data_IF_294817684167
#
_entry.id   IF_294817684167
#
_cell.length_a   1.000
_cell.length_b   1.000
_cell.length_c   1.000
_cell.angle_alpha   90.00
_cell.angle_beta   90.00
_cell.angle_gamma   90.00
#
_symmetry.space_group_name_H-M   'P 1'
#
loop_
_entity.id
_entity.type
_entity.pdbx_description
1 polymer ?
#
# COMPACT_ATOMS: atom_id res chain seq x y z
N UNK A 1 -14.90 -25.79 -4.04
CA UNK A 1 -15.37 -24.88 -2.91
C UNK A 1 -14.98 -23.46 -3.51
N UNK A 2 -16.55 -23.11 -3.75
CA UNK A 2 -16.52 -21.47 -4.26
C UNK A 2 -15.69 -20.41 -3.55
N UNK A 3 -15.27 -19.61 -3.53
CA UNK A 3 -14.50 -18.30 -2.77
C UNK A 3 -15.69 -17.49 -2.10
N UNK A 4 -16.38 -18.06 -1.58
CA UNK A 4 -17.97 -17.27 -1.09
C UNK A 4 -17.02 -16.35 0.25
N UNK A 5 -17.30 -15.11 -0.14
CA UNK A 5 -17.00 -13.31 0.43
C UNK A 5 -16.35 -13.95 1.64
N UNK A 6 -15.45 -14.10 1.88
CA UNK A 6 -14.55 -13.97 3.61
C UNK A 6 -14.41 -12.86 3.63
N UNK A 7 -15.32 -12.43 4.98
CA UNK A 7 -15.66 -11.12 5.83
C UNK A 7 -14.59 -9.99 5.81
N UNK A 8 -13.20 -10.87 5.57
CA UNK A 8 -11.94 -9.72 5.70
C UNK A 8 -12.25 -8.96 4.36
N UNK A 9 -12.15 -9.48 3.35
CA UNK A 9 -12.21 -8.90 1.84
C UNK A 9 -13.03 -7.27 1.75
N UNK A 10 -14.35 -8.37 2.53
CA UNK A 10 -15.53 -7.07 2.49
C UNK A 10 -14.82 -5.62 3.43
N UNK A 11 -14.34 -5.91 4.05
CA UNK A 11 -13.78 -4.91 5.61
C UNK A 11 -12.71 -4.28 4.84
N UNK A 12 -11.71 -4.92 4.06
CA UNK A 12 -10.91 -4.25 2.98
C UNK A 12 -11.46 -3.73 1.90
N UNK A 13 -12.39 -3.81 1.33
CA UNK A 13 -13.04 -2.63 0.41
C UNK A 13 -13.52 -1.59 0.55
N UNK A 14 -14.55 -1.83 2.15
CA UNK A 14 -14.98 -0.38 2.79
C UNK A 14 -13.89 0.48 3.04
N UNK A 15 -12.81 0.02 3.77
CA UNK A 15 -11.63 0.72 4.01
C UNK A 15 -11.19 1.56 3.00
N UNK A 16 -10.87 0.58 1.63
CA UNK A 16 -10.81 1.53 0.50
C UNK A 16 -12.12 2.97 -0.23
N UNK A 17 -13.49 2.43 0.28
CA UNK A 17 -14.17 3.14 0.14
C UNK A 17 -14.57 4.33 0.67
N UNK A 18 -14.17 4.47 1.59
CA UNK A 18 -13.86 5.08 2.84
C UNK A 18 -13.17 6.59 2.71
N UNK A 19 -11.84 6.06 1.73
CA UNK A 19 -10.83 6.90 1.65
C UNK A 19 -10.63 7.11 0.22
N UNK A 20 -11.79 6.97 -0.12
CA UNK A 20 -12.06 7.10 -2.05
C UNK A 20 -10.94 6.68 -2.89
N UNK A 21 -10.48 5.54 -2.30
CA UNK A 21 -9.19 4.68 -3.20
C UNK A 21 -9.51 4.32 -4.78
N UNK A 22 -10.89 4.17 -4.61
CA UNK A 22 -11.23 4.04 -6.44
C UNK A 22 -10.70 5.29 -6.92
N UNK A 23 -11.46 6.21 -6.97
CA UNK A 23 -11.44 7.46 -7.76
C UNK A 23 -10.42 7.88 -7.55
N UNK A 24 -9.07 7.96 -6.51
CA UNK A 24 -7.73 8.44 -6.68
C UNK A 24 -6.40 7.36 -7.68
N UNK A 25 -7.07 5.83 -7.71
CA UNK A 25 -6.04 5.18 -8.47
C UNK A 25 -6.68 5.50 -9.96
N UNK A 26 -7.87 5.47 -10.07
CA UNK A 26 -8.66 5.93 -11.46
C UNK A 26 -7.49 7.05 -12.45
N UNK A 27 -7.66 8.35 -11.36
CA UNK A 27 -7.12 9.49 -11.41
C UNK A 27 -5.93 9.67 -12.09
N UNK A 28 -5.10 8.51 -11.47
CA UNK A 28 -3.60 8.13 -11.62
C UNK A 28 -3.55 7.08 -12.30
N UNK A 29 -4.84 6.28 -13.51
CA UNK A 29 -4.34 5.70 -14.46
C UNK A 29 -4.04 4.27 -13.88
N UNK A 30 -4.88 3.96 -13.09
CA UNK A 30 -5.06 2.74 -12.29
C UNK A 30 -6.22 1.72 -12.15
N UNK A 31 -6.44 0.87 -13.16
CA UNK A 31 -7.69 -0.12 -12.58
C UNK A 31 -8.04 -0.51 -12.02
N UNK A 32 -8.72 0.29 -11.17
CA UNK A 32 -9.44 -0.42 -9.91
C UNK A 32 -9.78 -1.78 -9.21
N UNK A 33 -10.82 -2.24 -10.47
CA UNK A 33 -11.34 -3.48 -10.53
C UNK A 33 -10.38 -4.50 -10.70
N UNK A 34 -9.62 -4.74 -12.03
CA UNK A 34 -8.27 -5.37 -11.55
C UNK A 34 -7.23 -5.17 -11.20
N UNK A 35 -7.14 -4.39 -10.48
CA UNK A 35 -5.52 -4.73 -9.75
C UNK A 35 -5.62 -4.41 -7.98
N UNK A 36 -7.21 -4.07 -7.52
CA UNK A 36 -7.64 -4.24 -6.09
C UNK A 36 -8.44 -5.34 -5.97
N UNK A 37 -9.57 -4.98 -6.06
CA UNK A 37 -11.04 -5.57 -6.37
C UNK A 37 -10.87 -7.01 -6.73
N UNK A 38 -10.25 -7.36 -7.94
CA UNK A 38 -9.70 -9.07 -8.56
C UNK A 38 -9.12 -9.43 -7.72
N UNK A 39 -8.00 -8.93 -7.10
CA UNK A 39 -7.39 -9.77 -6.56
C UNK A 39 -7.44 -10.14 -5.35
N UNK A 40 -8.05 -9.41 -4.47
CA UNK A 40 -8.98 -9.72 -3.44
C UNK A 40 -9.89 -10.48 -3.22
N UNK A 41 -10.76 -10.44 -4.06
CA UNK A 41 -11.89 -11.26 -4.10
C UNK A 41 -11.59 -13.09 -4.61
N UNK A 42 -10.30 -12.74 -5.14
CA UNK A 42 -10.03 -13.85 -5.34
C UNK A 42 -8.88 -14.70 -4.39
N UNK A 43 -8.28 -13.57 -3.79
CA UNK A 43 -7.53 -14.31 -2.40
C UNK A 43 -8.20 -15.47 -2.07
N UNK A 44 -7.11 -16.40 -1.73
CA UNK A 44 -7.39 -18.03 -0.79
C UNK A 44 -6.97 -18.24 0.61
N UNK A 45 -6.18 -16.75 1.04
CA UNK A 45 -5.68 -16.29 2.42
C UNK A 45 -6.97 -16.34 3.45
N UNK A 46 -6.23 -16.93 4.53
CA UNK A 46 -8.08 -17.16 5.69
C UNK A 46 -7.71 -16.10 6.85
N UNK A 47 -6.86 -15.22 6.57
CA UNK A 47 -7.15 -13.72 7.34
C UNK A 47 -7.07 -12.62 6.63
N UNK A 48 -7.15 -11.18 7.44
CA UNK A 48 -7.05 -10.40 6.74
C UNK A 48 -5.52 -10.10 6.99
N UNK A 49 -4.52 -9.65 5.80
CA UNK A 49 -3.53 -9.29 5.66
C UNK A 49 -2.70 -8.03 5.88
N UNK A 50 -3.90 -6.84 5.58
CA UNK A 50 -4.00 -5.66 6.01
C UNK A 50 -4.51 -5.25 7.62
N UNK A 51 -5.03 -6.26 8.44
CA UNK A 51 -5.90 -5.65 9.38
C UNK A 51 -4.71 -5.04 10.63
N UNK A 52 -3.43 -5.33 10.73
CA UNK A 52 -2.47 -4.07 11.19
C UNK A 52 -2.04 -2.77 10.35
N UNK A 53 -2.82 -2.32 9.02
CA UNK A 53 -2.07 -1.37 8.36
C UNK A 53 -3.32 -0.63 8.22
N UNK A 54 -2.77 0.79 8.10
CA UNK A 54 -4.10 1.79 7.75
C UNK A 54 -3.55 2.10 5.92
N UNK A 55 -4.87 2.25 5.12
CA UNK A 55 -4.91 2.91 4.35
C UNK A 55 -5.41 4.46 4.45
N UNK A 56 -4.45 5.47 3.72
CA UNK A 56 -4.69 7.10 3.60
C UNK A 56 -4.14 7.96 2.05
N UNK A 57 -5.13 8.34 1.87
CA UNK A 57 -4.35 9.49 0.84
C UNK A 57 -3.87 10.54 1.70
N UNK A 58 -2.54 10.55 1.02
CA UNK A 58 -1.96 11.73 1.69
C UNK A 58 -1.34 12.40 0.70
N UNK A 59 -1.73 13.94 0.81
CA UNK A 59 -1.39 15.18 -0.01
C UNK A 59 0.35 15.02 -0.30
N UNK A 60 1.00 15.37 -1.44
CA UNK A 60 2.50 15.36 -1.08
C UNK A 60 2.89 16.88 -1.92
N UNK A 61 3.94 17.45 -1.35
CA UNK A 61 4.54 18.43 -1.58
C UNK A 61 4.74 18.22 -3.56
N UNK A 62 5.56 17.31 -3.85
CA UNK A 62 6.16 17.02 -5.28
C UNK A 62 4.89 15.96 -5.80
N UNK A 63 4.04 15.51 -5.51
CA UNK A 63 3.15 14.55 -5.86
C UNK A 63 1.76 15.14 -6.15
N UNK A 64 1.04 16.09 -7.06
CA UNK A 64 -0.04 16.85 -6.88
C UNK A 64 -1.31 16.09 -6.89
N UNK A 65 -1.01 14.71 -7.45
CA UNK A 65 -2.35 13.35 -7.12
C UNK A 65 -2.27 13.30 -5.38
N UNK A 66 -1.15 13.55 -5.35
CA UNK A 66 -1.25 12.78 -3.27
C UNK A 66 -0.60 11.16 -3.76
N UNK A 67 -0.31 10.64 -2.65
CA UNK A 67 0.21 9.42 -2.34
C UNK A 67 -0.96 8.22 -2.12
N UNK A 68 -1.49 7.12 -2.34
CA UNK A 68 -2.21 6.80 -1.56
C UNK A 68 -0.69 5.58 -0.91
N UNK A 69 -1.53 5.36 0.55
CA UNK A 69 -0.40 4.48 1.29
C UNK A 69 -1.42 3.62 1.88
N UNK A 70 -0.41 2.35 2.03
CA UNK A 70 -0.85 1.58 3.08
C UNK A 70 0.34 1.08 3.84
N UNK A 71 0.21 1.63 5.20
CA UNK A 71 0.80 1.43 5.93
C UNK A 71 1.21 0.86 7.41
N UNK A 72 2.17 0.45 7.84
CA UNK A 72 1.56 -0.39 9.70
C UNK A 72 1.16 0.57 10.11
N UNK A 73 0.47 0.44 11.67
CA UNK A 73 -0.36 0.97 12.41
C UNK A 73 0.74 1.10 13.70
N UNK A 74 1.43 0.44 13.47
CA UNK A 74 2.88 -0.07 14.60
C UNK A 74 4.04 -0.59 13.66
N UNK A 75 5.21 0.08 14.04
CA UNK A 75 6.39 -0.66 13.57
C UNK A 75 7.01 -1.21 14.73
N UNK A 76 7.24 -2.16 15.03
CA UNK A 76 7.95 -3.45 15.70
C UNK A 76 8.78 -4.11 15.71
N UNK A 77 9.12 -5.36 16.35
CA UNK A 77 10.48 -6.15 15.73
C UNK A 77 9.57 -7.28 14.54
N UNK A 78 8.40 -7.84 14.55
CA UNK A 78 8.18 -8.59 13.04
C UNK A 78 8.00 -7.61 12.24
N UNK A 79 8.01 -8.47 10.90
CA UNK A 79 8.45 -7.97 9.80
C UNK A 79 6.63 -7.53 9.16
N UNK A 80 6.99 -6.03 8.83
CA UNK A 80 5.69 -5.09 8.57
C UNK A 80 6.33 -4.76 7.18
N UNK A 81 4.62 -4.53 6.46
CA UNK A 81 5.24 -3.61 5.02
C UNK A 81 4.27 -2.55 4.93
N UNK A 82 5.03 -1.70 4.21
CA UNK A 82 4.46 -0.41 3.49
C UNK A 82 4.29 -0.14 2.47
N UNK A 83 3.10 -0.06 1.45
CA UNK A 83 2.74 0.12 0.09
C UNK A 83 2.65 1.92 -0.53
N UNK A 84 3.24 2.24 -1.42
CA UNK A 84 2.63 3.26 -2.06
C UNK A 84 2.27 3.63 -3.59
N UNK A 85 1.11 4.00 -3.78
CA UNK A 85 0.79 4.38 -5.11
C UNK A 85 0.60 5.50 -5.76
N UNK A 86 1.37 6.14 -6.40
CA UNK A 86 1.26 7.46 -7.02
C UNK A 86 1.71 7.46 -8.71
N UNK A 87 1.56 8.85 -8.98
CA UNK A 87 1.93 8.84 -10.39
C UNK A 87 3.26 10.41 -10.26
N UNK A 88 4.18 9.87 -10.78
CA UNK A 88 4.91 11.06 -10.67
C UNK A 88 5.97 10.97 -12.39
N UNK A 89 5.91 12.00 -12.79
CA UNK A 89 6.75 12.66 -14.33
C UNK A 89 5.99 11.30 -15.19
N UNK A 90 4.65 11.28 -14.95
CA UNK A 90 3.90 10.33 -16.26
C UNK A 90 4.34 9.25 -15.76
N UNK A 91 4.80 8.23 -14.91
CA UNK A 91 4.50 7.11 -14.25
C UNK A 91 3.94 6.73 -13.49
N UNK A 92 3.68 5.51 -13.65
CA UNK A 92 2.58 4.87 -12.37
C UNK A 92 3.87 4.49 -11.57
N UNK A 93 4.16 4.55 -10.09
CA UNK A 93 5.00 3.76 -9.37
C UNK A 93 4.26 2.58 -8.00
N UNK A 94 4.58 1.97 -7.92
CA UNK A 94 4.24 1.05 -6.91
C UNK A 94 5.17 0.71 -5.78
N UNK A 95 5.53 1.23 -4.66
CA UNK A 95 6.75 1.15 -3.98
C UNK A 95 6.52 0.13 -3.07
N UNK A 96 7.38 -0.58 -2.81
CA UNK A 96 7.11 -2.26 -1.71
C UNK A 96 8.13 -1.87 -0.56
N UNK A 97 7.76 -1.84 0.70
CA UNK A 97 8.53 -1.35 2.12
C UNK A 97 8.29 -2.04 3.04
N UNK A 98 9.77 -2.77 3.45
CA UNK A 98 9.68 -3.47 4.54
C UNK A 98 10.86 -3.03 5.86
N UNK A 99 10.46 -3.45 6.76
CA UNK A 99 11.10 -3.32 8.15
C UNK A 99 12.47 -4.52 8.43
N UNK A 100 11.70 -5.45 7.65
CA UNK A 100 13.09 -6.64 7.23
C UNK A 100 13.42 -6.72 5.93
N UNK A 101 14.67 -7.18 5.55
CA UNK A 101 15.25 -7.21 3.71
C UNK A 101 14.58 -8.23 3.62
N UNK A 102 14.39 -8.18 2.22
CA UNK A 102 13.40 -8.94 1.20
C UNK A 102 14.33 -9.66 0.27
N UNK A 103 14.10 -10.59 -0.88
CA UNK A 103 14.54 -11.30 -1.70
C UNK A 103 14.76 -9.82 -3.21
N UNK A 104 13.49 -9.41 -3.31
CA UNK A 104 13.55 -8.41 -4.26
C UNK A 104 14.06 -6.93 -4.07
N UNK A 105 14.32 -6.58 -2.84
CA UNK A 105 14.85 -5.56 -2.47
C UNK A 105 15.96 -4.71 -3.19
N UNK A 106 15.73 -3.89 -3.70
CA UNK A 106 16.48 -2.85 -4.42
C UNK A 106 17.36 -1.93 -4.07
N UNK A 107 16.95 -1.30 -2.29
CA UNK A 107 17.89 -0.89 -1.20
C UNK A 107 17.38 -0.59 -0.26
N UNK A 108 17.72 0.59 0.33
CA UNK A 108 17.50 0.88 1.32
C UNK A 108 17.04 2.46 1.78
N UNK A 109 15.63 2.34 2.34
CA UNK A 109 15.70 4.11 2.56
C UNK A 109 15.95 4.50 3.93
N UNK A 110 15.62 5.84 4.29
CA UNK A 110 14.83 6.49 5.69
C UNK A 110 14.63 7.66 5.67
N UNK A 111 12.90 7.71 5.69
CA UNK A 111 12.43 8.78 5.79
C UNK A 111 13.00 9.55 6.86
N UNK A 112 13.01 10.93 6.42
CA UNK A 112 13.50 11.86 7.84
C UNK A 112 12.59 12.11 8.91
N UNK A 113 13.04 12.36 10.18
CA UNK A 113 11.99 12.47 10.71
C UNK A 113 11.18 13.87 10.94
N UNK A 114 11.40 14.49 10.08
CA UNK A 114 10.74 16.02 9.80
C UNK A 114 9.67 15.93 8.51
N UNK A 115 9.82 14.96 8.26
CA UNK A 115 9.48 14.34 6.47
C UNK A 115 7.71 14.84 6.90
N UNK A 116 6.77 15.37 5.72
CA UNK A 116 5.84 15.81 6.08
C UNK A 116 4.91 15.34 5.00
N UNK A 117 5.20 14.35 3.81
CA UNK A 117 4.95 13.62 2.92
C UNK A 117 4.19 12.53 3.26
N UNK A 118 4.70 11.59 4.40
CA UNK A 118 4.90 10.56 4.51
C UNK A 118 3.87 10.31 6.14
N UNK A 119 3.37 8.96 6.29
CA UNK A 119 2.68 8.90 7.93
C UNK A 119 3.81 9.00 8.90
N UNK A 120 3.80 9.45 9.94
CA UNK A 120 4.44 9.97 10.79
C UNK A 120 4.57 8.22 11.73
N UNK A 121 3.65 6.73 11.31
CA UNK A 121 4.56 6.20 12.13
C UNK A 121 6.26 5.35 11.17
N UNK A 122 6.05 5.71 10.06
CA UNK A 122 7.34 5.08 8.89
C UNK A 122 8.22 6.13 9.32
N UNK A 123 7.83 7.33 10.05
CA UNK A 123 8.94 7.97 10.19
C UNK A 123 10.75 7.70 10.70
N UNK A 124 11.90 7.90 10.51
CA UNK A 124 13.08 7.94 11.31
C UNK A 124 13.60 6.13 11.47
N UNK A 125 12.80 6.09 11.02
CA UNK A 125 13.23 4.40 10.64
C UNK A 125 13.85 3.70 9.10
N UNK A 126 14.62 2.83 8.91
CA UNK A 126 14.95 2.27 7.79
C UNK A 126 14.52 1.11 7.16
N UNK A 127 13.72 1.32 5.86
CA UNK A 127 13.15 0.68 5.05
C UNK A 127 13.51 -0.09 3.77
N UNK A 128 13.66 -1.20 3.70
CA UNK A 128 14.17 -2.15 2.54
C UNK A 128 13.33 -1.98 1.62
N UNK A 129 13.48 -1.28 0.47
CA UNK A 129 12.23 -0.80 -0.71
C UNK A 129 12.30 -1.79 -2.07
N UNK A 130 11.33 -1.65 -2.68
CA UNK A 130 11.14 -2.79 -4.06
C UNK A 130 10.35 -1.74 -5.01
N UNK A 131 10.75 -0.95 -6.08
CA UNK A 131 9.84 -0.54 -7.12
C UNK A 131 9.19 -2.04 -7.80
N UNK A 132 8.35 -1.63 -7.66
CA UNK A 132 7.27 -3.02 -8.00
C UNK A 132 7.08 -2.59 -9.15
N UNK A 133 6.34 -3.21 -10.45
CA UNK A 133 6.19 -3.11 -11.81
C UNK A 133 4.77 -3.84 -11.66
N UNK A 134 4.31 -4.42 -10.78
CA UNK A 134 3.24 -5.27 -10.31
C UNK A 134 2.58 -4.21 -9.08
N UNK A 135 1.34 -4.06 -10.33
CA UNK A 135 -0.03 -2.47 -9.39
C UNK A 135 -0.32 -3.31 -7.76
N UNK A 136 -0.78 -4.71 -8.28
CA UNK A 136 -1.56 -5.03 -7.23
C UNK A 136 -1.30 -5.17 -5.76
N UNK A 137 -1.95 -4.31 -4.71
CA UNK A 137 -1.51 -4.77 -3.38
C UNK A 137 -1.15 -6.23 -2.44
N UNK A 138 0.17 -6.14 -1.90
CA UNK A 138 0.56 -7.76 -1.56
C UNK A 138 -0.32 -8.36 -0.92
N UNK A 139 -0.46 -9.88 -1.01
CA UNK A 139 -1.57 -10.59 -0.49
C UNK A 139 -0.31 -10.87 0.39
N UNK A 140 0.46 -11.02 1.52
CA UNK A 140 1.41 -12.11 2.15
C UNK A 140 0.88 -13.10 3.34
#
# INVERSE_FOLDING_TARGET
MSSQDQPWTQATIRRWEEIKAEAFLQKIGIDFQSNFIGPISNSKLDSDPYENSIWEIIPHSLIPAGVLHCYPKKVESEKVIWEEWFLLDNEIHHHILSNQLFESAQGIWTPEPNDIDHPVAVLGRSWHYENSEDLRPTLY
#
